data_IF_223976528986
#
_entry.id   IF_223976528986
#
_cell.length_a   1.000
_cell.length_b   1.000
_cell.length_c   1.000
_cell.angle_alpha   90.00
_cell.angle_beta   90.00
_cell.angle_gamma   90.00
#
_symmetry.space_group_name_H-M   'P 1'
#
loop_
_entity.id
_entity.type
_entity.pdbx_description
1 polymer ?
#
# COMPACT_ATOMS: atom_id res chain seq x y z
N UNK A 1 -7.84 23.12 -22.48
CA UNK A 1 -6.63 22.07 -22.62
C UNK A 1 -6.43 21.82 -23.86
N UNK A 2 -6.20 23.36 -24.91
CA UNK A 2 -5.31 23.10 -25.60
C UNK A 2 -4.27 23.67 -26.01
N UNK A 3 -3.28 23.08 -25.40
CA UNK A 3 -2.17 23.22 -25.47
C UNK A 3 -1.63 21.34 -25.75
N UNK A 4 -2.47 20.53 -25.30
CA UNK A 4 -1.60 19.33 -25.35
C UNK A 4 -1.25 18.95 -26.84
N UNK A 5 -2.33 19.31 -27.59
CA UNK A 5 -2.82 18.87 -29.03
C UNK A 5 -1.41 19.44 -29.73
N UNK A 6 -0.34 20.23 -29.52
CA UNK A 6 0.18 21.19 -29.99
C UNK A 6 1.32 20.20 -30.34
N UNK A 7 1.67 19.23 -29.30
CA UNK A 7 2.53 18.39 -29.41
C UNK A 7 2.95 17.03 -30.09
N UNK A 8 1.59 16.36 -29.95
CA UNK A 8 0.92 15.71 -31.40
C UNK A 8 1.75 15.95 -32.89
N UNK A 9 1.45 17.22 -32.92
CA UNK A 9 1.91 17.03 -34.80
C UNK A 9 2.87 17.80 -35.23
N UNK A 10 4.03 18.10 -35.28
CA UNK A 10 5.40 18.13 -35.48
C UNK A 10 6.48 17.48 -34.82
N UNK A 11 6.42 15.94 -34.89
CA UNK A 11 7.40 15.41 -34.74
C UNK A 11 7.84 14.56 -35.63
N UNK A 12 8.34 14.68 -36.75
CA UNK A 12 8.58 14.72 -38.33
C UNK A 12 9.94 12.98 -37.75
N UNK A 13 9.05 12.13 -38.20
CA UNK A 13 10.11 10.84 -37.46
C UNK A 13 11.09 10.86 -38.73
N UNK A 14 11.51 11.08 -39.44
CA UNK A 14 12.80 11.21 -40.25
C UNK A 14 13.93 11.80 -40.18
N UNK A 15 14.02 13.01 -39.23
CA UNK A 15 15.10 13.40 -38.77
C UNK A 15 16.62 12.21 -38.23
N UNK A 16 16.88 11.52 -39.36
CA UNK A 16 17.81 10.34 -39.43
C UNK A 16 18.74 11.10 -39.93
N UNK A 17 20.30 11.58 -39.73
CA UNK A 17 21.41 10.40 -39.48
C UNK A 17 22.57 11.50 -39.29
N UNK A 18 23.86 11.14 -38.57
CA UNK A 18 24.23 9.89 -38.53
C UNK A 18 25.40 10.08 -37.09
N UNK A 19 25.24 8.57 -36.30
CA UNK A 19 26.87 7.78 -36.03
C UNK A 19 26.78 8.28 -34.20
N UNK A 20 26.03 6.80 -34.05
CA UNK A 20 26.87 6.17 -33.52
C UNK A 20 25.91 4.64 -32.80
N UNK A 21 25.90 3.93 -33.96
CA UNK A 21 24.83 2.75 -33.84
C UNK A 21 25.88 1.82 -33.01
N UNK A 22 26.17 0.86 -31.81
CA UNK A 22 26.60 -0.34 -31.42
C UNK A 22 25.40 -1.06 -30.55
N UNK A 23 24.94 -1.85 -31.76
CA UNK A 23 24.63 -3.49 -30.33
C UNK A 23 26.08 -3.87 -29.58
N UNK A 24 26.08 -2.69 -28.07
CA UNK A 24 26.45 -3.56 -27.21
C UNK A 24 24.93 -4.64 -27.43
N UNK A 25 24.95 -5.71 -28.43
CA UNK A 25 24.11 -7.05 -27.90
C UNK A 25 24.28 -7.62 -26.18
N UNK A 26 24.06 -6.72 -25.60
CA UNK A 26 24.24 -6.88 -23.78
C UNK A 26 23.09 -7.29 -23.78
N UNK A 27 22.31 -8.07 -22.57
CA UNK A 27 21.22 -8.52 -22.56
C UNK A 27 19.88 -7.49 -22.26
N UNK A 28 19.83 -6.63 -23.08
CA UNK A 28 19.38 -5.19 -23.62
C UNK A 28 17.85 -4.98 -23.83
N UNK A 29 17.25 -5.87 -24.31
CA UNK A 29 15.44 -5.82 -24.14
C UNK A 29 15.39 -4.98 -22.75
N UNK A 30 15.11 -3.92 -22.65
CA UNK A 30 14.76 -3.13 -21.73
C UNK A 30 14.39 -3.55 -20.57
N UNK A 31 15.38 -3.66 -19.43
CA UNK A 31 15.57 -4.83 -18.04
C UNK A 31 14.12 -3.97 -17.45
N UNK A 32 12.61 -5.20 -17.84
CA UNK A 32 11.47 -4.54 -17.48
C UNK A 32 12.17 -5.02 -16.05
N UNK A 33 12.39 -4.38 -15.35
CA UNK A 33 12.59 -4.73 -13.72
C UNK A 33 11.07 -5.29 -13.18
N UNK A 34 9.92 -4.74 -13.87
CA UNK A 34 8.14 -4.98 -13.34
C UNK A 34 7.95 -5.70 -14.46
N UNK A 35 8.28 -6.88 -15.78
CA UNK A 35 7.51 -6.93 -16.76
C UNK A 35 6.77 -8.19 -16.84
N UNK A 36 6.54 -8.69 -15.53
CA UNK A 36 5.63 -9.87 -14.78
C UNK A 36 4.66 -9.50 -13.92
N UNK A 37 4.63 -7.84 -13.12
CA UNK A 37 4.20 -7.16 -12.22
C UNK A 37 2.69 -7.05 -12.55
N UNK A 38 1.42 -6.83 -11.52
CA UNK A 38 0.66 -6.72 -11.87
C UNK A 38 0.48 -4.42 -11.77
N UNK A 39 0.13 -4.17 -12.78
CA UNK A 39 0.33 -3.02 -12.49
C UNK A 39 -0.50 -1.92 -11.17
N UNK A 40 -1.17 -2.44 -10.09
CA UNK A 40 -1.20 -2.45 -9.06
C UNK A 40 0.71 -2.21 -8.00
N UNK A 41 0.89 -3.37 -8.04
CA UNK A 41 2.41 -3.58 -7.77
C UNK A 41 3.61 -2.31 -8.18
N UNK A 42 3.68 -2.19 -9.41
CA UNK A 42 4.07 -1.21 -10.40
C UNK A 42 3.68 0.38 -9.33
N UNK A 43 2.62 0.54 -9.93
CA UNK A 43 2.34 1.72 -8.56
C UNK A 43 2.54 1.54 -7.21
N UNK A 44 2.27 1.05 -6.55
CA UNK A 44 2.50 0.92 -5.12
C UNK A 44 4.35 0.65 -5.12
N UNK A 45 5.46 0.55 -5.77
CA UNK A 45 7.00 0.59 -6.03
C UNK A 45 6.82 2.01 -6.28
N UNK A 46 6.17 2.68 -7.41
CA UNK A 46 6.87 4.03 -7.50
C UNK A 46 6.38 5.13 -6.27
N UNK A 47 5.11 4.72 -5.72
CA UNK A 47 4.34 5.79 -4.81
C UNK A 47 5.49 5.26 -3.63
N UNK A 48 6.02 4.06 -2.67
CA UNK A 48 7.03 3.48 -2.04
C UNK A 48 8.42 4.26 -2.45
N UNK A 49 8.73 4.54 -3.74
CA UNK A 49 10.07 5.21 -3.88
C UNK A 49 9.82 7.23 -3.83
N UNK A 50 8.61 7.25 -3.89
CA UNK A 50 8.52 9.16 -3.83
C UNK A 50 8.66 9.30 -2.39
N UNK A 51 7.95 8.34 -1.51
CA UNK A 51 8.25 8.12 -0.04
C UNK A 51 9.38 8.54 0.41
N UNK A 52 9.91 7.15 0.10
CA UNK A 52 11.93 7.03 -0.01
C UNK A 52 12.33 8.30 0.30
N UNK A 53 11.83 9.18 -0.78
CA UNK A 53 13.10 10.35 -1.29
C UNK A 53 12.70 11.64 -1.19
N UNK A 54 11.54 11.23 0.14
CA UNK A 54 10.94 12.38 1.18
C UNK A 54 11.37 12.07 2.21
N UNK A 55 11.99 12.82 3.19
CA UNK A 55 12.14 12.57 4.59
C UNK A 55 10.99 12.84 5.69
N UNK A 56 10.29 13.72 4.98
CA UNK A 56 9.00 14.65 5.75
C UNK A 56 7.94 13.47 5.35
N UNK A 57 7.79 12.68 4.39
CA UNK A 57 7.00 11.92 4.32
C UNK A 57 7.07 9.98 4.82
N UNK A 58 8.02 10.03 5.40
CA UNK A 58 8.78 9.13 6.03
C UNK A 58 8.42 9.00 7.28
N UNK A 59 8.44 10.63 8.13
CA UNK A 59 8.48 10.55 9.34
C UNK A 59 7.03 10.95 9.51
N UNK A 60 6.24 11.69 8.58
CA UNK A 60 4.43 11.57 8.78
C UNK A 60 4.21 9.88 8.69
N UNK A 61 4.29 9.31 7.87
CA UNK A 61 3.76 7.97 7.85
C UNK A 61 4.08 6.92 9.37
N UNK A 62 5.47 7.70 9.84
CA UNK A 62 6.16 6.97 10.97
C UNK A 62 5.15 7.09 12.16
N UNK A 63 5.01 8.53 12.10
CA UNK A 63 4.04 8.85 13.13
C UNK A 63 2.55 8.32 13.21
N UNK A 64 2.24 8.37 12.09
CA UNK A 64 0.53 7.73 11.24
C UNK A 64 0.38 6.82 12.10
N UNK A 65 1.80 5.25 11.58
CA UNK A 65 1.49 3.83 11.74
C UNK A 65 2.21 3.59 13.57
N UNK A 66 2.66 4.50 13.91
CA UNK A 66 3.34 4.49 15.34
C UNK A 66 4.23 3.82 15.46
N UNK A 67 5.11 3.90 14.25
CA UNK A 67 6.55 3.33 14.19
C UNK A 67 7.32 3.65 14.56
N UNK A 68 8.88 2.80 14.26
CA UNK A 68 10.08 4.20 14.13
C UNK A 68 10.37 4.22 12.67
N UNK A 69 11.26 5.48 12.91
CA UNK A 69 11.83 6.26 11.94
C UNK A 69 12.42 5.00 10.22
N UNK A 70 13.52 4.57 11.13
CA UNK A 70 13.92 3.09 10.53
C UNK A 70 13.09 1.90 10.09
N UNK A 71 12.40 1.45 10.62
CA UNK A 71 11.25 0.63 10.83
C UNK A 71 10.46 1.06 9.53
N UNK A 72 10.18 2.19 9.16
CA UNK A 72 9.41 2.78 8.63
C UNK A 72 9.89 2.43 6.61
N UNK A 73 11.04 3.10 7.09
CA UNK A 73 11.73 3.28 6.04
C UNK A 73 12.11 1.66 5.67
N UNK A 74 12.80 0.79 6.27
CA UNK A 74 12.51 -0.43 5.78
C UNK A 74 11.17 -1.31 5.37
N UNK A 75 9.80 -1.04 5.45
CA UNK A 75 8.90 -1.22 5.55
C UNK A 75 8.95 -0.61 3.97
N UNK A 76 9.31 0.46 3.38
CA UNK A 76 9.11 0.99 1.79
C UNK A 76 10.15 0.58 1.19
N UNK A 77 11.28 0.29 1.22
CA UNK A 77 12.32 -0.52 0.69
C UNK A 77 11.75 -1.82 0.75
N UNK A 78 10.66 -2.59 1.49
CA UNK A 78 10.51 -3.50 1.14
C UNK A 78 9.23 -3.66 -0.14
N UNK A 79 8.80 -2.69 0.27
CA UNK A 79 7.33 -2.61 -0.88
C UNK A 79 8.59 -2.26 -1.90
N UNK A 80 9.79 -1.40 -1.99
CA UNK A 80 9.90 -0.97 -3.47
C UNK A 80 10.36 -2.08 -4.00
N UNK A 81 11.29 -3.28 -3.54
CA UNK A 81 12.16 -4.16 -3.90
C UNK A 81 11.40 -5.08 -4.28
N UNK A 82 9.52 -5.17 -4.00
CA UNK A 82 8.52 -6.27 -4.38
C UNK A 82 8.64 -7.93 -3.04
N UNK A 83 9.28 -6.70 -1.96
CA UNK A 83 9.32 -8.01 -1.09
C UNK A 83 7.64 -8.12 -0.76
N UNK A 84 6.73 -6.94 -0.49
CA UNK A 84 5.65 -6.48 -0.25
C UNK A 84 4.38 -6.46 -1.28
N UNK A 85 3.54 -7.22 -1.95
CA UNK A 85 2.72 -6.74 -3.07
C UNK A 85 1.30 -6.53 -2.51
N UNK A 86 0.12 -5.84 -3.55
CA UNK A 86 -0.54 -5.20 -3.04
C UNK A 86 -1.20 -6.20 -2.74
N UNK A 87 -1.16 -7.38 -2.71
CA UNK A 87 -2.14 -8.51 -2.96
C UNK A 87 -2.06 -8.82 -1.15
N UNK A 88 -0.48 -8.88 -0.85
CA UNK A 88 -0.05 -9.08 0.57
C UNK A 88 -1.06 -8.09 1.84
N UNK A 89 -0.51 -7.06 0.98
CA UNK A 89 -1.06 -6.11 1.98
C UNK A 89 -2.65 -6.05 1.91
N UNK A 90 -3.59 -6.25 1.15
CA UNK A 90 -5.01 -6.43 0.88
C UNK A 90 -5.46 -7.47 1.64
N UNK A 91 -4.72 -8.74 2.08
CA UNK A 91 -5.09 -9.80 2.76
C UNK A 91 -4.76 -9.08 3.69
N UNK A 92 -3.42 -8.82 4.63
CA UNK A 92 -3.50 -8.30 5.84
C UNK A 92 -4.03 -7.57 6.47
N UNK A 93 -4.60 -6.13 5.75
CA UNK A 93 -5.79 -5.44 5.86
C UNK A 93 -6.98 -6.51 6.13
N UNK A 94 -6.91 -7.15 5.63
CA UNK A 94 -8.51 -8.61 5.67
C UNK A 94 -8.76 -8.72 6.98
N UNK A 95 -7.41 -9.53 7.29
CA UNK A 95 -7.08 -10.04 8.21
C UNK A 95 -7.08 -8.93 9.71
N UNK A 96 -6.62 -8.61 9.39
CA UNK A 96 -6.84 -7.11 10.55
C UNK A 96 -8.43 -6.57 10.66
N UNK A 97 -9.14 -6.23 9.78
CA UNK A 97 -10.59 -6.06 9.79
C UNK A 97 -11.60 -7.55 10.12
N UNK A 98 -11.55 -8.55 9.95
CA UNK A 98 -11.63 -9.75 10.54
C UNK A 98 -11.69 -10.21 12.25
N UNK A 99 -10.60 -9.74 12.49
CA UNK A 99 -10.08 -9.63 14.16
C UNK A 99 -10.77 -8.61 14.77
N UNK A 100 -10.71 -7.08 14.13
CA UNK A 100 -11.39 -5.77 14.49
C UNK A 100 -13.38 -6.26 14.78
N UNK A 101 -13.77 -6.83 14.14
CA UNK A 101 -15.18 -7.52 13.95
C UNK A 101 -15.30 -8.39 14.97
N UNK A 102 -14.75 -9.58 15.40
CA UNK A 102 -14.81 -10.23 16.64
C UNK A 102 -14.37 -9.60 17.61
N UNK A 103 -13.24 -8.41 18.33
CA UNK A 103 -13.56 -8.16 19.41
C UNK A 103 -14.69 -6.90 19.74
N UNK A 104 -15.13 -6.42 18.58
CA UNK A 104 -16.70 -5.81 18.63
C UNK A 104 -17.84 -6.90 19.36
N UNK A 105 -18.01 -8.08 18.21
CA UNK A 105 -19.06 -9.15 18.71
C UNK A 105 -18.99 -9.64 20.34
N UNK A 106 -17.93 -9.89 20.27
CA UNK A 106 -17.10 -10.45 21.63
C UNK A 106 -18.00 -9.19 22.95
N UNK A 107 -17.55 -8.15 22.83
CA UNK A 107 -18.19 -7.27 23.98
C UNK A 107 -19.38 -7.36 23.57
N UNK A 108 -20.37 -6.93 22.85
CA UNK A 108 -21.65 -6.89 22.91
C UNK A 108 -22.28 -8.22 23.69
N UNK A 109 -21.97 -9.25 23.03
CA UNK A 109 -22.36 -10.66 24.21
C UNK A 109 -21.72 -10.44 25.32
N UNK A 110 -20.89 -9.82 26.28
CA UNK A 110 -20.93 -9.90 27.39
C UNK A 110 -22.01 -8.51 27.97
N UNK A 111 -22.21 -8.24 27.24
CA UNK A 111 -23.15 -6.54 27.63
C UNK A 111 -24.50 -7.53 28.20
N UNK A 112 -24.85 -7.96 27.01
CA UNK A 112 -26.38 -8.56 27.61
C UNK A 112 -26.07 -9.85 28.42
N UNK A 113 -25.09 -10.88 28.98
CA UNK A 113 -25.21 -11.86 30.00
C UNK A 113 -24.95 -11.15 31.19
N UNK A 114 -25.01 -9.62 31.67
CA UNK A 114 -24.74 -8.97 32.71
C UNK A 114 -26.34 -8.38 33.54
N UNK A 115 -27.22 -8.17 32.48
CA UNK A 115 -28.35 -7.72 32.15
C UNK A 115 -29.42 -8.97 32.86
N UNK A 116 -28.75 -10.04 33.36
CA UNK A 116 -29.60 -11.22 33.09
C UNK A 116 -29.73 -11.75 34.56
N UNK A 117 -29.40 -11.20 35.21
CA UNK A 117 -29.38 -11.86 36.72
C UNK A 117 -29.32 -10.30 38.25
N UNK A 118 -30.95 -10.21 37.73
CA UNK A 118 -31.31 -9.47 38.99
C UNK A 118 -32.76 -9.03 39.10
N UNK A 119 -33.45 -10.17 39.57
CA UNK A 119 -34.14 -10.75 39.90
C UNK A 119 -34.92 -11.88 41.03
N UNK A 120 -33.71 -12.00 41.98
CA UNK A 120 -34.87 -12.92 42.89
C UNK A 120 -35.36 -12.04 44.03
N UNK A 121 -36.98 -12.62 44.57
CA UNK A 121 -37.87 -12.09 45.14
C UNK A 121 -37.40 -12.10 46.27
N UNK A 122 -37.66 -11.24 47.07
CA UNK A 122 -37.86 -10.66 48.40
C UNK A 122 -39.32 -10.61 48.61
N UNK A 123 -39.88 -12.28 49.02
CA UNK A 123 -41.06 -12.30 49.90
C UNK A 123 -41.24 -11.31 51.08
N UNK A 124 -42.13 -10.61 51.51
CA UNK A 124 -42.31 -10.07 52.85
C UNK A 124 -42.79 -11.22 53.75
N UNK A 125 -42.46 -11.29 55.07
CA UNK A 125 -42.44 -12.12 56.25
C UNK A 125 -43.11 -10.92 57.03
N UNK A 126 -44.40 -11.45 58.10
CA UNK A 126 -44.85 -10.44 59.16
C UNK A 126 -45.81 -9.61 58.78
#
# INVERSE_FOLDING_TARGET
TAQQDRQARNKDPYSASEESDSPWEGPGGRFDAYGNDSYANIQLRRDAAVKLDNPELVMMLAMARNDSIPATRHYLTKIMCGYITAEGIAAEEAREKEKAGEVEGANAGKALKAAGKGGKGVSPRG
#
